data_IF_023917511187
#
_entry.id   IF_023917511187
#
_cell.length_a   1.000
_cell.length_b   1.000
_cell.length_c   1.000
_cell.angle_alpha   90.00
_cell.angle_beta   90.00
_cell.angle_gamma   90.00
#
_symmetry.space_group_name_H-M   'P 1'
#
loop_
_entity.id
_entity.type
_entity.pdbx_description
1 polymer ?
#
# COMPACT_ATOMS: atom_id res chain seq x y z
N UNK A 1 9.25 2.57 -26.19
CA UNK A 1 10.96 2.17 -25.84
C UNK A 1 11.73 1.58 -24.60
N UNK A 2 10.70 2.37 -23.47
CA UNK A 2 11.64 1.61 -22.18
C UNK A 2 11.21 0.16 -22.20
N UNK A 3 10.30 0.29 -22.34
CA UNK A 3 9.67 -1.42 -22.23
C UNK A 3 9.92 -2.71 -23.08
N UNK A 4 10.40 -2.16 -24.08
CA UNK A 4 11.30 -3.00 -25.00
C UNK A 4 13.03 -3.03 -24.93
N UNK A 5 13.66 -2.18 -24.40
CA UNK A 5 14.61 -2.48 -23.90
C UNK A 5 14.99 -3.02 -22.29
N UNK A 6 13.73 -3.48 -21.73
CA UNK A 6 13.61 -4.01 -20.71
C UNK A 6 13.41 -5.55 -20.56
N UNK A 7 12.18 -5.18 -21.62
CA UNK A 7 11.62 -6.95 -22.78
C UNK A 7 12.86 -8.03 -23.25
N UNK A 8 14.17 -6.87 -23.82
CA UNK A 8 15.10 -7.75 -24.78
C UNK A 8 16.13 -7.65 -23.91
N UNK A 9 16.47 -7.66 -22.81
CA UNK A 9 17.68 -7.28 -21.70
C UNK A 9 18.50 -6.31 -21.93
N UNK A 10 18.07 -5.53 -22.90
CA UNK A 10 18.88 -4.34 -23.49
C UNK A 10 19.16 -3.09 -22.62
N UNK A 11 19.09 -3.74 -21.64
CA UNK A 11 18.54 -2.48 -20.39
C UNK A 11 20.06 -1.67 -19.79
N UNK A 12 21.24 -2.30 -20.13
CA UNK A 12 22.19 -1.65 -19.97
C UNK A 12 22.54 -0.49 -20.17
N UNK A 13 21.85 0.72 -21.54
CA UNK A 13 21.96 1.78 -21.52
C UNK A 13 21.17 2.39 -20.38
N UNK A 14 19.67 1.82 -20.07
CA UNK A 14 18.90 2.69 -19.56
C UNK A 14 19.06 2.52 -18.42
N UNK A 15 19.63 1.69 -17.82
CA UNK A 15 19.86 1.60 -16.41
C UNK A 15 21.18 2.80 -16.08
N UNK A 16 22.48 2.48 -17.14
CA UNK A 16 23.16 4.08 -16.90
C UNK A 16 23.10 5.28 -16.67
N UNK A 17 21.56 5.82 -17.64
CA UNK A 17 20.99 7.09 -17.70
C UNK A 17 20.39 6.71 -16.34
N UNK A 18 19.18 6.07 -15.88
CA UNK A 18 18.02 5.84 -15.22
C UNK A 18 19.26 6.40 -13.65
N UNK A 19 20.67 5.57 -13.46
CA UNK A 19 21.17 5.49 -12.46
C UNK A 19 21.74 7.05 -11.68
N UNK A 20 21.41 8.15 -12.65
CA UNK A 20 21.89 9.55 -13.21
C UNK A 20 20.95 10.15 -12.36
N UNK A 21 19.65 9.87 -12.43
CA UNK A 21 18.47 10.59 -12.03
C UNK A 21 18.42 11.05 -10.78
N UNK A 22 17.69 12.01 -10.32
CA UNK A 22 17.88 12.26 -8.64
C UNK A 22 16.62 11.69 -8.37
N UNK A 23 16.75 10.99 -7.00
CA UNK A 23 16.10 10.19 -6.37
C UNK A 23 14.53 10.10 -6.81
N UNK A 24 14.09 11.17 -6.57
CA UNK A 24 12.27 11.56 -6.73
C UNK A 24 11.96 11.32 -8.48
N UNK A 25 12.87 11.62 -9.21
CA UNK A 25 13.03 10.90 -10.33
C UNK A 25 12.31 9.17 -10.84
N UNK A 26 13.40 8.89 -10.22
CA UNK A 26 13.73 7.41 -10.20
C UNK A 26 12.45 7.10 -9.49
N UNK A 27 12.10 7.54 -8.43
CA UNK A 27 10.56 6.92 -7.64
C UNK A 27 9.46 7.42 -8.54
N UNK A 28 9.08 8.16 -9.41
CA UNK A 28 7.85 8.52 -10.18
C UNK A 28 7.87 7.73 -10.97
N UNK A 29 9.56 7.58 -12.01
CA UNK A 29 9.50 6.19 -13.01
C UNK A 29 8.92 4.77 -12.32
N UNK A 30 9.73 4.42 -11.35
CA UNK A 30 9.91 3.02 -10.66
C UNK A 30 8.05 2.93 -10.01
N UNK A 31 7.03 4.08 -9.57
CA UNK A 31 5.68 4.25 -9.29
C UNK A 31 4.66 4.19 -10.63
N UNK A 32 5.38 4.43 -11.57
CA UNK A 32 4.57 3.94 -12.67
C UNK A 32 4.63 2.92 -13.64
N UNK A 33 5.76 2.38 -13.06
CA UNK A 33 6.50 0.59 -13.63
C UNK A 33 5.87 -0.20 -12.94
N UNK A 34 5.73 -0.21 -12.07
CA UNK A 34 5.26 -1.30 -10.81
C UNK A 34 4.41 -1.67 -11.22
N UNK A 35 3.04 -1.10 -11.16
CA UNK A 35 1.75 -1.35 -11.29
C UNK A 35 1.39 -2.05 -12.62
N UNK A 36 2.39 -1.69 -13.71
CA UNK A 36 2.40 -2.88 -14.89
C UNK A 36 2.57 -4.21 -14.34
N UNK A 37 3.36 -4.57 -13.73
CA UNK A 37 3.77 -5.87 -13.48
C UNK A 37 2.38 -6.83 -13.22
N UNK A 38 1.61 -6.35 -11.67
CA UNK A 38 0.56 -7.20 -11.86
C UNK A 38 -0.77 -7.31 -13.02
N UNK A 39 -0.61 -6.71 -13.94
CA UNK A 39 -1.17 -6.94 -15.22
C UNK A 39 -0.53 -7.51 -16.31
N UNK A 40 0.73 -8.82 -16.30
CA UNK A 40 1.31 -9.10 -16.58
C UNK A 40 0.25 -10.71 -16.89
N UNK A 41 -0.11 -11.14 -15.42
CA UNK A 41 -1.26 -11.76 -15.67
C UNK A 41 -2.70 -11.63 -15.78
N UNK A 42 -3.16 -10.79 -16.31
CA UNK A 42 -4.51 -9.91 -16.60
C UNK A 42 -4.54 -10.74 -17.90
N UNK A 43 -5.77 -11.68 -17.97
CA UNK A 43 -6.05 -11.99 -18.86
C UNK A 43 -7.16 -11.85 -19.55
N UNK A 44 -7.20 -10.83 -20.88
CA UNK A 44 -8.14 -10.49 -21.70
C UNK A 44 -9.37 -10.94 -22.15
N UNK A 45 -9.88 -12.41 -21.38
CA UNK A 45 -10.89 -13.12 -22.37
C UNK A 45 -12.19 -13.51 -21.51
N UNK A 46 -11.99 -12.55 -20.20
CA UNK A 46 -13.29 -13.24 -19.68
C UNK A 46 -13.67 -11.88 -18.30
N UNK A 47 -13.95 -10.39 -18.79
CA UNK A 47 -14.41 -9.73 -18.22
C UNK A 47 -15.05 -8.46 -19.07
N UNK A 48 -16.25 -8.64 -19.39
CA UNK A 48 -16.84 -7.53 -20.57
C UNK A 48 -17.58 -6.71 -19.56
N UNK A 49 -17.52 -6.29 -18.81
CA UNK A 49 -18.33 -5.48 -18.06
C UNK A 49 -17.32 -4.49 -16.86
N UNK A 50 -16.53 -3.51 -17.38
CA UNK A 50 -16.34 -2.49 -16.33
C UNK A 50 -16.28 -1.01 -17.46
N UNK A 51 -16.11 -0.38 -16.46
CA UNK A 51 -16.95 1.11 -16.87
C UNK A 51 -15.97 2.27 -17.38
N UNK A 52 -16.56 3.06 -18.71
CA UNK A 52 -15.57 3.62 -19.84
C UNK A 52 -14.67 4.35 -19.56
N UNK A 53 -14.17 5.17 -18.20
CA UNK A 53 -13.30 6.06 -17.51
C UNK A 53 -11.92 5.33 -17.31
N UNK A 54 -11.67 3.83 -16.66
CA UNK A 54 -10.82 2.95 -16.15
C UNK A 54 -10.27 2.18 -17.55
N UNK A 55 -11.25 2.15 -18.69
CA UNK A 55 -10.96 1.51 -20.02
C UNK A 55 -9.42 2.34 -20.70
N UNK A 56 -9.80 3.58 -20.66
CA UNK A 56 -8.35 4.09 -21.53
C UNK A 56 -7.03 4.04 -20.69
N UNK A 57 -6.76 4.43 -19.10
CA UNK A 57 -5.94 4.05 -18.71
C UNK A 57 -4.99 2.74 -18.46
N UNK A 58 -5.94 1.60 -18.30
CA UNK A 58 -6.07 -0.03 -18.26
C UNK A 58 -5.74 0.06 -19.47
N UNK A 59 -6.14 0.09 -20.93
CA UNK A 59 -5.48 -0.15 -22.02
C UNK A 59 -4.21 0.61 -22.83
N UNK A 60 -4.08 1.33 -22.05
CA UNK A 60 -2.87 1.98 -22.31
C UNK A 60 -1.73 1.66 -21.53
N UNK A 61 -1.82 0.96 -20.54
CA UNK A 61 -1.22 -0.38 -19.43
C UNK A 61 -0.52 -1.63 -20.51
N UNK A 62 -2.19 -2.05 -21.03
CA UNK A 62 -2.31 -3.21 -21.58
C UNK A 62 -1.27 -3.04 -22.85
N UNK A 63 -1.44 -2.00 -23.96
CA UNK A 63 -0.65 -1.76 -24.95
C UNK A 63 0.22 -1.83 -24.75
N UNK A 64 1.43 -1.31 -23.59
CA UNK A 64 2.58 -1.18 -22.84
C UNK A 64 3.25 -2.95 -22.73
N UNK A 65 2.62 -3.38 -22.31
CA UNK A 65 2.73 -4.68 -21.80
C UNK A 65 2.44 -5.86 -22.97
N UNK A 66 2.04 -5.58 -23.82
CA UNK A 66 2.18 -6.19 -25.51
C UNK A 66 3.34 -5.88 -26.04
N UNK A 67 3.33 -4.57 -26.20
CA UNK A 67 4.98 -4.24 -26.20
C UNK A 67 5.88 -4.63 -25.91
N UNK A 68 6.31 -5.13 -24.78
CA UNK A 68 6.83 -5.35 -23.48
C UNK A 68 7.41 -6.84 -24.06
N UNK A 69 5.87 -7.82 -23.79
CA UNK A 69 5.98 -9.29 -24.29
C UNK A 69 6.79 -9.30 -25.60
N UNK A 70 5.92 -8.57 -26.66
CA UNK A 70 6.76 -8.87 -27.86
C UNK A 70 7.85 -8.38 -28.10
N UNK A 71 8.67 -8.14 -27.04
CA UNK A 71 10.27 -8.12 -26.85
C UNK A 71 11.10 -8.91 -25.75
N UNK A 72 10.17 -9.85 -25.48
CA UNK A 72 11.35 -11.02 -25.04
C UNK A 72 11.88 -11.76 -25.49
N UNK A 73 12.88 -12.16 -24.91
CA UNK A 73 13.86 -13.17 -26.15
C UNK A 73 13.26 -14.42 -25.57
N UNK A 74 13.31 -15.13 -26.41
CA UNK A 74 12.56 -16.57 -26.90
C UNK A 74 13.10 -17.57 -25.63
N UNK A 75 13.96 -17.46 -25.13
CA UNK A 75 14.83 -18.10 -23.97
C UNK A 75 14.58 -17.78 -22.35
N UNK A 76 13.78 -16.82 -22.29
CA UNK A 76 13.11 -16.10 -20.73
C UNK A 76 12.17 -17.09 -20.66
N UNK A 77 12.44 -17.47 -19.46
CA UNK A 77 11.69 -18.54 -18.56
C UNK A 77 10.45 -18.32 -18.45
N UNK A 78 10.52 -16.84 -17.98
CA UNK A 78 9.41 -16.05 -17.38
C UNK A 78 9.67 -14.43 -17.65
N UNK A 79 8.39 -13.83 -18.10
CA UNK A 79 8.04 -12.40 -18.39
C UNK A 79 8.23 -11.30 -17.47
N UNK A 80 8.51 -11.91 -16.25
CA UNK A 80 8.73 -10.84 -15.16
C UNK A 80 10.20 -10.83 -14.74
N UNK A 81 11.21 -12.23 -14.96
CA UNK A 81 12.38 -12.15 -14.95
C UNK A 81 13.10 -10.73 -15.41
N UNK A 82 13.00 -9.94 -16.36
CA UNK A 82 13.59 -8.90 -17.42
C UNK A 82 13.42 -7.37 -16.36
N UNK A 83 12.49 -7.64 -15.69
CA UNK A 83 12.25 -6.87 -15.05
C UNK A 83 12.43 -6.53 -13.55
N UNK A 84 12.52 -7.37 -12.93
CA UNK A 84 13.48 -8.12 -11.42
C UNK A 84 15.10 -7.80 -12.27
N UNK A 85 15.61 -7.96 -12.88
CA UNK A 85 16.81 -7.93 -13.33
C UNK A 85 16.89 -6.54 -13.03
N UNK A 86 16.75 -5.61 -13.69
CA UNK A 86 16.22 -4.37 -14.36
C UNK A 86 16.33 -3.79 -12.89
N UNK A 87 15.33 -3.66 -11.58
CA UNK A 87 15.40 -3.02 -10.54
C UNK A 87 16.24 -3.24 -9.48
N UNK A 88 16.82 -4.70 -9.45
CA UNK A 88 17.60 -5.08 -9.00
C UNK A 88 19.28 -4.65 -9.23
N UNK A 89 19.66 -4.66 -10.43
CA UNK A 89 20.81 -4.18 -10.59
C UNK A 89 20.67 -1.87 -10.88
N UNK A 90 19.90 -1.67 -11.01
CA UNK A 90 19.59 -0.23 -10.42
C UNK A 90 19.60 0.22 -8.51
N UNK A 91 19.45 -0.64 -8.16
CA UNK A 91 19.53 -0.62 -6.65
C UNK A 91 21.33 -0.83 -6.23
N UNK A 92 21.55 -1.69 -6.86
CA UNK A 92 23.28 -1.96 -6.54
C UNK A 92 24.29 -0.65 -7.47
N UNK A 93 23.27 0.30 -8.23
CA UNK A 93 24.61 1.54 -9.12
C UNK A 93 24.78 2.16 -7.82
N UNK A 94 23.70 2.87 -6.58
CA UNK A 94 24.17 3.97 -6.15
C UNK A 94 23.45 3.93 -4.64
N UNK A 95 23.38 4.72 -3.86
CA UNK A 95 22.77 4.43 -2.33
C UNK A 95 21.36 4.92 -2.79
N UNK A 96 21.63 6.44 -3.17
CA UNK A 96 20.58 7.28 -3.81
C UNK A 96 19.48 6.47 -4.49
N UNK A 97 19.93 5.21 -5.45
CA UNK A 97 19.28 4.43 -6.30
C UNK A 97 18.56 3.30 -5.59
N UNK A 98 18.94 2.56 -4.73
CA UNK A 98 18.31 2.02 -4.14
C UNK A 98 17.25 2.09 -3.03
N UNK A 99 17.45 3.83 -2.64
CA UNK A 99 16.33 3.95 -1.30
C UNK A 99 15.51 4.25 -2.67
N UNK A 100 15.71 4.65 -3.53
CA UNK A 100 14.65 5.28 -4.99
C UNK A 100 13.48 3.85 -5.15
N UNK A 101 14.11 2.75 -5.25
CA UNK A 101 13.46 1.23 -5.42
C UNK A 101 13.02 0.86 -4.15
N UNK A 102 13.36 1.03 -3.04
CA UNK A 102 12.73 0.92 -1.77
C UNK A 102 11.39 1.61 -1.86
N UNK A 103 11.41 2.89 -1.86
CA UNK A 103 10.94 3.78 -1.70
C UNK A 103 9.17 3.61 -2.74
N UNK A 104 9.62 3.69 -3.83
CA UNK A 104 8.57 3.02 -4.56
C UNK A 104 7.82 1.69 -4.57
N UNK A 105 8.56 0.86 -4.23
CA UNK A 105 7.57 -0.32 -3.60
C UNK A 105 7.90 -1.84 -4.00
N UNK A 106 9.37 -1.46 -4.39
CA UNK A 106 9.76 -2.56 -5.34
C UNK A 106 9.37 -3.86 -4.06
N UNK A 107 9.85 -3.85 -2.71
CA UNK A 107 9.53 -4.75 -1.97
C UNK A 107 8.34 -5.70 -1.95
N UNK A 108 7.28 -4.84 -2.28
CA UNK A 108 5.79 -5.08 -2.70
C UNK A 108 5.58 -5.90 -4.18
N UNK A 109 6.72 -5.52 -4.46
CA UNK A 109 6.33 -5.91 -6.27
C UNK A 109 6.65 -7.45 -5.94
N UNK A 110 7.97 -7.61 -5.28
CA UNK A 110 9.02 -8.82 -5.29
C UNK A 110 7.69 -9.73 -4.24
N UNK A 111 6.91 -9.58 -3.44
CA UNK A 111 6.32 -10.55 -2.95
C UNK A 111 5.00 -10.96 -3.79
N UNK A 112 4.01 -9.85 -4.48
CA UNK A 112 3.24 -10.09 -5.43
C UNK A 112 3.67 -11.11 -6.53
N UNK A 113 5.06 -10.92 -6.87
CA UNK A 113 5.26 -11.65 -7.77
C UNK A 113 5.76 -12.88 -7.28
N UNK A 114 6.58 -13.36 -5.77
CA UNK A 114 6.25 -14.25 -5.70
C UNK A 114 4.82 -15.52 -5.04
N UNK A 115 3.90 -14.72 -5.23
CA UNK A 115 2.44 -15.24 -5.06
C UNK A 115 2.03 -15.41 -5.99
N UNK A 116 2.49 -15.04 -7.20
CA UNK A 116 2.46 -15.83 -8.54
C UNK A 116 2.95 -16.70 -9.10
N UNK A 117 4.22 -16.57 -9.08
CA UNK A 117 5.35 -17.20 -9.78
C UNK A 117 6.06 -18.20 -8.69
N UNK A 118 5.34 -18.41 -7.36
CA UNK A 118 6.28 -19.61 -6.75
C UNK A 118 6.88 -21.01 -7.18
N UNK A 119 5.99 -21.47 -7.97
CA UNK A 119 6.45 -22.72 -9.14
C UNK A 119 7.27 -22.49 -10.24
N UNK A 120 7.24 -21.45 -9.87
CA UNK A 120 9.18 -20.99 -11.34
C UNK A 120 10.08 -20.82 -10.73
N UNK A 121 11.23 -21.33 -10.22
CA UNK A 121 12.29 -21.50 -9.74
C UNK A 121 13.62 -20.41 -10.01
N UNK A 122 13.43 -19.89 -11.28
CA UNK A 122 14.10 -18.70 -11.70
C UNK A 122 13.56 -17.74 -11.08
N UNK A 123 12.13 -17.49 -11.36
CA UNK A 123 11.89 -16.19 -10.70
C UNK A 123 11.92 -16.49 -9.14
N UNK A 124 11.86 -17.21 -8.06
CA UNK A 124 12.01 -17.19 -7.07
C UNK A 124 13.52 -16.83 -6.67
N UNK A 125 14.39 -17.43 -7.63
CA UNK A 125 15.76 -17.27 -7.29
C UNK A 125 16.27 -15.68 -7.62
N UNK A 126 15.62 -15.02 -8.57
CA UNK A 126 15.55 -13.70 -8.65
C UNK A 126 15.37 -12.85 -7.76
N UNK A 127 13.71 -13.45 -7.17
CA UNK A 127 13.02 -12.55 -5.89
C UNK A 127 14.48 -12.31 -4.80
N UNK A 128 14.75 -13.72 -4.32
CA UNK A 128 15.84 -13.86 -3.09
C UNK A 128 16.90 -12.94 -3.38
N UNK A 129 17.71 -13.16 -4.56
CA UNK A 129 18.51 -12.11 -5.05
C UNK A 129 18.72 -10.63 -4.88
N UNK A 130 17.25 -10.12 -5.38
CA UNK A 130 16.97 -8.86 -5.40
C UNK A 130 16.75 -8.06 -4.10
N UNK A 131 16.11 -9.17 -2.80
CA UNK A 131 15.74 -8.90 -1.63
C UNK A 131 17.08 -9.24 -1.25
N UNK A 132 18.19 -10.24 -1.00
CA UNK A 132 19.50 -10.18 -0.75
C UNK A 132 20.34 -8.33 -0.88
N UNK A 133 20.06 -7.70 -2.33
CA UNK A 133 20.75 -6.83 -2.58
C UNK A 133 19.74 -5.66 -1.71
N UNK A 134 19.04 -5.44 -1.61
CA UNK A 134 18.17 -4.56 -0.75
C UNK A 134 18.51 -4.69 0.73
N UNK A 135 18.36 -5.81 1.61
CA UNK A 135 18.86 -5.90 2.76
C UNK A 135 20.24 -5.69 2.78
N UNK A 136 20.77 -5.85 1.67
CA UNK A 136 22.61 -5.10 2.04
C UNK A 136 22.73 -3.77 2.27
N UNK A 137 22.16 -2.75 0.96
CA UNK A 137 22.56 -1.46 1.06
C UNK A 137 21.54 -0.69 2.12
N UNK A 138 20.62 -1.27 2.82
CA UNK A 138 19.91 -0.67 4.45
C UNK A 138 20.62 -1.15 5.71
N UNK A 139 21.87 -0.90 5.38
CA UNK A 139 22.61 -1.70 6.68
C UNK A 139 23.05 -0.44 7.41
N UNK A 140 23.03 0.89 6.73
CA UNK A 140 23.36 2.27 7.80
C UNK A 140 22.34 3.32 7.35
N UNK A 141 21.01 3.28 7.00
CA UNK A 141 20.28 3.99 7.00
C UNK A 141 19.07 4.11 7.81
N UNK A 142 18.67 5.26 8.54
CA UNK A 142 17.91 5.91 9.21
C UNK A 142 16.49 5.73 8.11
N UNK A 143 16.44 4.91 7.42
CA UNK A 143 15.05 5.01 6.97
C UNK A 143 13.82 5.19 7.52
N UNK A 144 13.47 6.35 7.91
CA UNK A 144 11.99 6.48 8.08
C UNK A 144 11.38 5.68 7.11
N UNK A 145 11.49 4.61 7.08
CA UNK A 145 10.57 4.15 6.50
C UNK A 145 9.04 5.01 5.59
N UNK A 146 9.60 6.20 4.55
CA UNK A 146 8.32 6.90 4.16
C UNK A 146 7.28 6.20 3.41
N UNK A 147 5.84 6.46 3.76
CA UNK A 147 4.86 5.41 3.58
C UNK A 147 5.03 5.15 2.48
N UNK A 148 5.19 4.00 1.62
CA UNK A 148 5.09 3.86 0.47
C UNK A 148 3.56 4.50 -0.32
N UNK A 149 3.30 5.36 -1.24
CA UNK A 149 2.43 5.29 -1.80
C UNK A 149 2.09 4.31 -2.88
N UNK A 150 1.38 2.71 -2.59
CA UNK A 150 0.61 1.92 -3.98
C UNK A 150 1.09 0.99 -3.00
N UNK A 151 -0.12 0.67 -1.47
CA UNK A 151 -1.14 -0.75 -1.08
C UNK A 151 -2.49 -0.63 -1.42
N UNK A 152 -2.75 -0.37 -2.70
CA UNK A 152 -4.17 -0.98 -3.36
C UNK A 152 -4.08 -2.47 -3.45
N UNK A 153 -4.86 -3.30 -2.38
CA UNK A 153 -5.61 -4.56 -2.69
C UNK A 153 -4.33 -5.67 -1.94
N UNK A 154 -4.52 -6.38 -1.16
CA UNK A 154 -4.58 -7.44 -0.03
C UNK A 154 -4.12 -8.51 -0.97
N UNK A 155 -3.25 -9.47 -0.05
CA UNK A 155 -3.50 -10.64 0.45
C UNK A 155 -3.35 -11.02 2.06
N UNK A 156 -4.17 -11.90 2.50
CA UNK A 156 -3.96 -12.32 3.56
C UNK A 156 -2.70 -13.25 4.22
N UNK A 157 -2.20 -12.43 5.65
CA UNK A 157 -1.38 -12.96 6.23
C UNK A 157 -1.54 -13.63 7.85
N UNK A 158 -2.85 -13.28 8.47
CA UNK A 158 -3.21 -13.97 9.37
C UNK A 158 -4.72 -14.60 9.66
N UNK A 159 -4.72 -15.64 9.45
CA UNK A 159 -6.19 -17.08 9.15
C UNK A 159 -6.44 -16.92 10.69
N UNK A 160 -6.17 -16.43 11.99
CA UNK A 160 -6.85 -16.58 13.02
C UNK A 160 -7.93 -15.35 13.54
N UNK A 161 -8.06 -13.63 12.09
CA UNK A 161 -9.00 -13.06 12.00
C UNK A 161 -9.86 -13.38 11.55
N UNK A 162 -11.51 -13.83 11.87
CA UNK A 162 -12.70 -14.66 11.28
C UNK A 162 -13.31 -12.94 10.70
N UNK A 163 -12.51 -12.66 9.89
CA UNK A 163 -13.03 -11.83 8.58
C UNK A 163 -14.49 -11.70 8.08
N UNK A 164 -15.60 -11.13 8.08
CA UNK A 164 -16.45 -11.40 7.83
C UNK A 164 -16.83 -11.00 5.93
N UNK A 165 -17.93 -11.52 5.55
CA UNK A 165 -18.13 -11.46 4.30
C UNK A 165 -18.41 -10.08 3.72
N UNK A 166 -18.14 -8.99 4.63
CA UNK A 166 -18.28 -7.76 4.00
C UNK A 166 -17.04 -7.23 4.38
N UNK A 167 -16.06 -7.30 5.10
CA UNK A 167 -14.58 -7.29 5.07
C UNK A 167 -13.75 -7.80 4.22
N UNK A 168 -14.14 -9.26 3.38
CA UNK A 168 -13.78 -9.49 2.61
C UNK A 168 -14.02 -8.85 1.08
N UNK A 169 -15.17 -8.48 1.34
CA UNK A 169 -15.57 -7.09 0.00
C UNK A 169 -14.85 -6.06 -0.29
N UNK A 170 -14.71 -5.44 0.97
CA UNK A 170 -13.54 -4.52 1.26
C UNK A 170 -12.43 -4.12 0.28
N UNK A 171 -11.95 -5.65 0.35
CA UNK A 171 -10.24 -5.18 -0.01
C UNK A 171 -10.05 -5.14 -1.46
N UNK A 172 -11.05 -4.95 -2.17
CA UNK A 172 -10.69 -4.90 -3.90
C UNK A 172 -11.49 -3.06 -4.05
N UNK A 173 -11.83 -2.55 -2.91
CA UNK A 173 -12.24 -1.31 -2.97
C UNK A 173 -11.24 0.15 -3.04
N UNK A 174 -11.06 0.89 -3.62
CA UNK A 174 -10.61 2.32 -3.55
C UNK A 174 -11.03 2.93 -2.28
N UNK A 175 -10.47 3.94 -1.80
CA UNK A 175 -10.52 4.47 -0.84
C UNK A 175 -11.94 5.45 -0.73
N UNK A 176 -12.27 5.77 -2.11
CA UNK A 176 -13.10 6.50 -2.76
C UNK A 176 -14.70 5.84 -2.69
N UNK A 177 -14.22 4.41 -3.31
CA UNK A 177 -15.27 3.38 -3.83
C UNK A 177 -15.89 2.93 -2.33
N UNK A 178 -14.83 2.90 -1.27
CA UNK A 178 -15.07 2.36 0.02
C UNK A 178 -15.74 3.26 0.82
N UNK A 179 -15.69 4.64 1.04
CA UNK A 179 -16.31 6.13 0.83
C UNK A 179 -17.83 5.76 0.87
N UNK A 180 -18.41 5.71 -0.15
CA UNK A 180 -19.52 5.25 -0.96
C UNK A 180 -20.27 4.46 -0.13
N UNK A 181 -19.50 3.32 -0.40
CA UNK A 181 -19.95 2.12 0.11
C UNK A 181 -20.56 2.11 1.42
N UNK A 182 -19.98 2.38 2.34
CA UNK A 182 -20.22 2.67 3.74
C UNK A 182 -20.97 4.03 3.86
N UNK A 183 -21.47 4.61 3.51
CA UNK A 183 -22.55 6.02 2.95
C UNK A 183 -24.19 5.27 2.55
N UNK A 184 -23.80 4.24 1.55
CA UNK A 184 -25.02 3.45 1.46
C UNK A 184 -25.29 2.06 1.71
N UNK A 185 -24.46 1.64 2.63
CA UNK A 185 -24.72 0.37 3.02
C UNK A 185 -25.67 0.50 4.77
N UNK A 186 -26.38 -0.62 5.03
CA UNK A 186 -27.05 -0.70 6.37
C UNK A 186 -25.86 -0.64 7.20
N UNK A 187 -26.81 -0.32 8.37
CA UNK A 187 -26.53 0.02 10.04
C UNK A 187 -25.97 -1.38 10.60
N UNK A 188 -26.43 -2.29 10.05
CA UNK A 188 -26.13 -3.63 10.38
C UNK A 188 -24.91 -3.98 9.95
N UNK A 189 -24.26 -3.83 8.55
CA UNK A 189 -23.04 -4.36 8.30
C UNK A 189 -21.72 -3.73 8.85
N UNK A 190 -21.76 -2.05 9.06
CA UNK A 190 -21.36 -1.24 9.75
C UNK A 190 -20.82 -1.58 11.32
N UNK A 191 -21.72 -1.94 12.18
CA UNK A 191 -21.81 -2.47 13.47
C UNK A 191 -20.92 -4.23 13.23
N UNK A 192 -21.48 -4.52 12.40
CA UNK A 192 -20.79 -5.74 12.25
C UNK A 192 -18.84 -5.99 12.20
N UNK A 193 -18.53 -4.79 11.33
CA UNK A 193 -17.11 -4.21 10.99
C UNK A 193 -16.00 -3.47 12.40
N UNK A 194 -17.39 -2.84 12.86
CA UNK A 194 -17.26 -2.11 14.29
C UNK A 194 -16.93 -3.35 15.22
N UNK A 195 -17.36 -4.34 15.55
CA UNK A 195 -17.18 -5.52 16.35
C UNK A 195 -15.55 -6.11 15.90
N UNK A 196 -15.56 -6.42 15.06
CA UNK A 196 -13.81 -6.81 13.90
C UNK A 196 -13.34 -5.45 14.79
N UNK A 197 -13.07 -4.45 14.42
CA UNK A 197 -11.86 -3.44 14.58
C UNK A 197 -11.87 -3.70 16.43
N UNK A 198 -13.14 -4.19 17.43
CA UNK A 198 -12.76 -3.90 19.05
C UNK A 198 -11.83 -5.21 18.43
N UNK A 199 -12.37 -6.25 17.87
CA UNK A 199 -11.54 -7.64 18.64
C UNK A 199 -9.72 -6.97 18.40
N UNK A 200 -9.17 -6.70 17.30
CA UNK A 200 -8.33 -6.07 16.43
C UNK A 200 -7.33 -5.35 17.78
N UNK A 201 -8.59 -4.75 18.18
CA UNK A 201 -7.79 -3.51 19.11
C UNK A 201 -7.23 -4.06 20.60
N UNK A 202 -8.25 -5.04 20.87
CA UNK A 202 -7.90 -6.06 21.92
C UNK A 202 -7.13 -7.14 22.21
N UNK A 203 -6.58 -7.05 21.05
CA UNK A 203 -5.05 -8.52 20.86
C UNK A 203 -3.98 -7.95 20.04
N UNK A 204 -3.14 -7.79 21.33
CA UNK A 204 -1.83 -7.42 20.82
C UNK A 204 -0.89 -7.66 19.76
N UNK A 205 -1.08 -9.32 19.69
CA UNK A 205 -0.45 -9.91 18.30
C UNK A 205 -1.05 -9.34 17.05
N UNK A 206 -2.66 -8.54 17.14
CA UNK A 206 -2.88 -8.25 16.00
C UNK A 206 -2.67 -7.00 15.59
N UNK A 207 -2.84 -6.38 16.91
CA UNK A 207 -1.96 -4.98 16.90
C UNK A 207 -0.79 -4.56 15.59
N UNK A 208 0.07 -5.42 15.99
CA UNK A 208 1.12 -6.01 15.69
C UNK A 208 1.56 -5.86 14.14
N UNK A 209 0.56 -7.14 13.75
CA UNK A 209 0.71 -8.02 12.60
C UNK A 209 0.72 -7.26 11.38
N UNK A 210 -0.16 -6.50 10.97
CA UNK A 210 -0.34 -5.99 9.77
C UNK A 210 -0.63 -4.41 9.55
N UNK A 211 0.42 -3.13 8.90
CA UNK A 211 0.04 -1.97 8.83
C UNK A 211 -1.07 -1.48 7.72
N UNK A 212 -1.13 -2.44 6.59
CA UNK A 212 -2.57 -1.91 5.86
C UNK A 212 -3.64 -2.78 6.50
N UNK A 213 -3.83 -3.89 7.38
CA UNK A 213 -5.19 -4.06 8.48
C UNK A 213 -5.46 -2.34 8.90
N UNK A 214 -4.66 -1.87 9.88
CA UNK A 214 -4.45 -0.97 10.51
C UNK A 214 -4.96 0.58 9.80
N UNK A 215 -4.13 0.62 8.64
CA UNK A 215 -5.21 1.39 7.98
C UNK A 215 -6.24 1.85 6.95
N UNK A 216 -7.14 0.30 6.81
CA UNK A 216 -8.15 -0.31 6.61
C UNK A 216 -9.03 0.33 7.87
N UNK A 217 -8.84 -0.27 9.06
CA UNK A 217 -9.49 -0.04 10.47
C UNK A 217 -9.31 1.66 10.56
N UNK A 218 -8.37 2.02 10.62
CA UNK A 218 -8.41 4.10 10.73
C UNK A 218 -9.26 4.32 10.02
N UNK A 219 -8.60 4.19 8.72
CA UNK A 219 -9.62 4.56 7.16
C UNK A 219 -11.31 4.48 7.55
N UNK A 220 -11.33 3.25 7.89
CA UNK A 220 -13.42 3.31 8.03
C UNK A 220 -13.52 3.58 9.23
N UNK A 221 -12.73 3.79 10.39
CA UNK A 221 -13.12 4.73 11.49
C UNK A 221 -13.26 6.51 10.89
N UNK A 222 -12.49 7.05 10.41
CA UNK A 222 -12.91 8.19 10.01
C UNK A 222 -14.33 8.12 9.13
N UNK A 223 -14.50 7.42 7.99
CA UNK A 223 -15.55 7.30 7.44
C UNK A 223 -16.76 7.30 8.67
N UNK A 224 -16.46 6.39 9.59
CA UNK A 224 -17.89 5.98 10.28
C UNK A 224 -18.08 7.42 11.68
N UNK A 225 -16.98 8.33 11.53
CA UNK A 225 -17.38 9.62 11.82
C UNK A 225 -17.91 10.52 11.49
N UNK A 226 -18.19 9.88 10.03
CA UNK A 226 -19.05 10.88 9.88
C UNK A 226 -20.21 10.45 9.43
N UNK A 227 -20.72 9.07 10.10
CA UNK A 227 -22.27 8.39 9.84
C UNK A 227 -23.17 8.87 10.75
N UNK A 228 -22.79 9.86 11.61
CA UNK A 228 -23.90 10.17 12.88
C UNK A 228 -23.80 8.89 13.75
N UNK A 229 -24.76 7.85 13.60
CA UNK A 229 -24.73 6.90 15.00
C UNK A 229 -23.73 6.20 15.14
N UNK A 230 -22.47 6.37 14.83
CA UNK A 230 -21.88 5.34 14.10
C UNK A 230 -19.90 6.38 14.77
N UNK A 231 -20.37 7.85 15.16
CA UNK A 231 -19.20 8.70 14.97
C UNK A 231 -18.65 8.79 16.97
N UNK A 232 -19.74 8.50 17.58
CA UNK A 232 -19.15 8.16 19.71
C UNK A 232 -18.35 7.22 19.24
N UNK A 233 -18.79 5.91 18.79
CA UNK A 233 -17.37 4.84 19.10
C UNK A 233 -16.81 4.56 17.94
N UNK A 234 -16.44 5.33 16.62
CA UNK A 234 -15.76 5.34 15.96
C UNK A 234 -14.59 6.08 16.42
N UNK A 235 -14.87 7.52 17.15
CA UNK A 235 -14.13 8.24 17.85
C UNK A 235 -13.38 7.78 19.04
N UNK A 236 -14.16 7.32 19.83
CA UNK A 236 -13.09 5.96 21.23
C UNK A 236 -12.38 5.38 20.31
N UNK A 237 -12.64 5.04 19.77
CA UNK A 237 -11.43 3.68 19.01
C UNK A 237 -10.24 4.55 18.43
N UNK A 238 -10.38 5.56 17.78
CA UNK A 238 -9.40 6.41 17.20
C UNK A 238 -8.29 7.08 18.40
N UNK A 239 -9.22 7.44 19.51
CA UNK A 239 -8.48 8.03 20.58
C UNK A 239 -7.54 6.90 21.21
N UNK A 240 -8.28 5.30 21.19
CA UNK A 240 -7.29 4.29 21.78
C UNK A 240 -6.45 4.06 20.39
N UNK A 241 -6.19 4.47 19.32
CA UNK A 241 -5.21 4.21 18.09
C UNK A 241 -4.37 5.17 18.78
N UNK A 242 -4.62 6.69 19.28
CA UNK A 242 -3.65 7.27 19.76
C UNK A 242 -2.77 6.54 21.01
N UNK A 243 -3.49 6.62 21.87
CA UNK A 243 -3.08 6.17 23.28
C UNK A 243 -2.25 5.17 22.89
N UNK A 244 -2.40 3.84 22.37
CA UNK A 244 -1.68 2.89 22.34
C UNK A 244 -0.25 3.23 21.40
N UNK A 245 -0.50 4.44 20.76
CA UNK A 245 1.18 4.45 20.25
C UNK A 245 1.43 3.31 19.30
N UNK A 246 2.83 3.64 18.77
CA UNK A 246 3.76 2.40 17.70
C UNK A 246 2.98 3.00 16.44
N UNK A 247 3.29 1.30 15.79
CA UNK A 247 2.83 1.59 14.36
C UNK A 247 0.96 2.33 14.23
N UNK A 248 0.30 1.58 14.88
CA UNK A 248 -1.18 2.43 15.26
C UNK A 248 -1.01 4.03 14.73
N UNK A 249 -0.60 4.87 15.49
CA UNK A 249 -0.35 5.60 15.95
C UNK A 249 0.27 6.33 14.29
N UNK A 250 1.50 6.17 13.75
CA UNK A 250 2.30 5.89 12.86
C UNK A 250 0.83 5.96 11.45
N UNK A 251 -0.10 4.93 11.11
CA UNK A 251 -0.76 4.57 10.10
C UNK A 251 -1.85 6.07 10.44
N UNK A 252 -2.19 5.90 11.50
CA UNK A 252 -3.22 6.96 12.05
C UNK A 252 -2.75 8.65 11.00
N UNK A 253 -1.80 9.02 11.55
CA UNK A 253 -0.78 10.18 10.85
C UNK A 253 -0.97 10.25 9.43
N UNK A 254 -0.16 8.96 9.10
CA UNK A 254 -0.39 8.92 7.26
C UNK A 254 -1.50 9.13 6.55
N UNK A 255 -2.85 8.75 7.23
CA UNK A 255 -3.90 8.51 6.99
C UNK A 255 -4.34 10.00 6.70
N UNK A 256 -3.95 10.54 7.77
CA UNK A 256 -4.67 11.85 7.98
C UNK A 256 -3.70 12.90 7.03
N UNK A 257 -2.60 12.61 6.65
CA UNK A 257 -1.70 13.36 5.70
C UNK A 257 -2.13 13.23 4.37
N UNK A 258 -2.88 12.37 3.79
CA UNK A 258 -3.92 11.72 2.59
C UNK A 258 -5.04 12.57 2.49
N UNK A 259 -5.81 12.64 3.96
CA UNK A 259 -7.00 13.42 3.51
C UNK A 259 -6.87 15.19 3.14
N UNK A 260 -7.97 15.90 2.58
CA UNK A 260 -7.95 17.21 2.62
C UNK A 260 -7.78 18.49 4.03
N UNK A 261 -7.32 19.25 3.88
CA UNK A 261 -7.15 19.92 5.17
C UNK A 261 -8.07 20.38 5.54
N UNK A 262 -9.11 20.62 5.36
CA UNK A 262 -10.43 20.25 5.78
C UNK A 262 -10.59 19.60 6.98
N UNK A 263 -10.90 17.87 6.47
CA UNK A 263 -10.70 17.00 7.29
C UNK A 263 -9.75 16.70 8.46
N UNK A 264 -8.48 17.08 8.06
CA UNK A 264 -7.86 17.22 9.27
C UNK A 264 -8.01 18.18 10.55
N UNK A 265 -8.42 19.33 9.77
CA UNK A 265 -8.47 20.28 10.93
C UNK A 265 -9.74 19.89 11.82
N UNK A 266 -11.30 19.32 11.36
CA UNK A 266 -12.06 18.51 11.73
C UNK A 266 -11.86 17.78 13.04
N UNK A 267 -10.81 16.43 12.37
CA UNK A 267 -10.09 15.66 12.97
C UNK A 267 -9.40 16.37 14.39
N UNK A 268 -8.71 17.05 14.29
CA UNK A 268 -8.30 18.04 15.20
C UNK A 268 -8.89 18.67 16.29
N UNK A 269 -9.62 19.35 15.59
CA UNK A 269 -10.79 19.15 16.61
C UNK A 269 -11.78 18.84 17.28
N UNK A 270 -11.74 17.31 17.13
CA UNK A 270 -12.81 16.31 17.68
C UNK A 270 -12.04 15.47 18.40
N UNK A 271 -11.15 15.21 18.24
CA UNK A 271 -10.38 14.23 18.97
C UNK A 271 -9.15 14.94 19.64
N UNK A 272 -8.30 15.41 18.91
CA UNK A 272 -6.89 16.13 19.77
C UNK A 272 -7.37 17.59 20.46
N UNK A 273 -8.20 18.37 20.08
CA UNK A 273 -8.76 19.21 20.85
C UNK A 273 -9.15 19.16 22.36
N UNK A 274 -10.23 18.44 22.21
CA UNK A 274 -10.50 18.21 23.83
C UNK A 274 -9.64 17.45 24.65
N UNK A 275 -8.59 15.91 23.83
CA UNK A 275 -7.91 15.11 24.84
C UNK A 275 -6.78 16.72 25.58
N UNK A 276 -6.47 17.48 24.71
CA UNK A 276 -5.68 18.62 25.68
C UNK A 276 -6.10 19.63 26.20
N UNK A 277 -7.73 19.93 25.92
CA UNK A 277 -7.98 20.60 27.23
C UNK A 277 -8.25 20.12 28.21
N UNK A 278 -8.68 18.74 28.04
CA UNK A 278 -8.89 18.36 29.77
C UNK A 278 -8.14 17.97 30.59
N UNK A 279 -6.41 18.17 30.02
CA UNK A 279 -5.38 17.86 30.86
C UNK A 279 -5.17 19.24 32.00
N UNK A 280 -5.74 20.15 31.14
CA UNK A 280 -5.76 21.49 31.70
C UNK A 280 -6.62 21.85 33.11
N UNK A 281 -7.96 21.37 33.15
CA UNK A 281 -9.01 20.92 34.37
C UNK A 281 -8.55 19.79 35.16
N UNK A 282 -7.78 19.13 35.52
CA UNK A 282 -6.88 18.27 36.40
C UNK A 282 -6.23 19.35 37.51
N UNK A 283 -5.49 20.34 36.61
CA UNK A 283 -5.09 21.12 37.87
C UNK A 283 -5.39 22.27 38.55
N UNK A 284 -5.86 22.25 38.50
CA UNK A 284 -7.02 23.67 38.93
C UNK A 284 -8.10 22.96 40.08
N UNK A 285 -7.72 21.50 40.39
CA UNK A 285 -8.60 20.92 41.73
C UNK A 285 -7.65 20.13 42.76
N UNK A 286 -6.30 20.49 42.41
CA UNK A 286 -5.29 20.27 43.62
C UNK A 286 -4.79 21.22 43.68
N UNK A 287 -5.18 22.30 43.66
CA UNK A 287 -4.41 23.54 44.99
C UNK A 287 -5.79 24.43 45.41
N UNK A 288 -6.57 22.93 46.22
CA UNK A 288 -7.69 23.85 46.90
C UNK A 288 -7.65 22.48 48.09
#
# INVERSE_FOLDING_TARGET
MIMIQIGSREANQLLLCVAKWPREEIIIFLSEMMPCIPLLWYNTDHDTNTTPVMEADTKARLELIAVYRSSLLPSETHEVLPFIDLVSRLAQEHESSCRAVIESGFLDTLVHVCDHCASVPAVVTAVQHAVGILLTCQRDWDVECAPQRLGLVWPRLNPSIPLGETSSKMTQKTPNARKQWWQTNSSIVIIERLSEIAVIMSTEELRSSCEKDMFDLAFDLLIFCDLGNFAELSMSYLVQIIAIGGNLRRTLEHILTLMPYHNKLDFFYRIIYPLSTCANSHNVSRSG
#
